data_IF_063626677636
#
_entry.id   IF_063626677636
#
_cell.length_a   1.000
_cell.length_b   1.000
_cell.length_c   1.000
_cell.angle_alpha   90.00
_cell.angle_beta   90.00
_cell.angle_gamma   90.00
#
_symmetry.space_group_name_H-M   'P 1'
#
loop_
_entity.id
_entity.type
_entity.pdbx_description
1 polymer ?
#
# COMPACT_ATOMS: atom_id res chain seq x y z
N UNK A 1 -8.07 -26.24 -52.46
CA UNK A 1 -7.87 -24.64 -51.94
C UNK A 1 -8.38 -24.03 -50.79
N UNK A 2 -8.18 -24.42 -49.83
CA UNK A 2 -8.53 -23.96 -48.11
C UNK A 2 -8.13 -22.13 -48.13
N UNK A 3 -9.06 -21.19 -48.14
CA UNK A 3 -9.07 -19.90 -48.10
C UNK A 3 -8.29 -19.79 -46.85
N UNK A 4 -7.25 -19.34 -45.82
CA UNK A 4 -6.48 -19.00 -44.92
C UNK A 4 -7.35 -17.71 -44.37
N UNK A 5 -8.35 -17.66 -43.69
CA UNK A 5 -8.96 -16.82 -42.93
C UNK A 5 -7.61 -15.55 -42.39
N UNK A 6 -7.33 -14.03 -42.18
CA UNK A 6 -6.32 -13.50 -41.67
C UNK A 6 -6.69 -13.72 -40.25
N UNK A 7 -6.17 -14.44 -39.07
CA UNK A 7 -6.78 -13.92 -37.84
C UNK A 7 -6.20 -12.76 -37.50
N UNK A 8 -7.00 -11.67 -36.95
CA UNK A 8 -6.77 -10.56 -36.40
C UNK A 8 -6.20 -10.76 -35.02
N UNK A 9 -4.73 -10.26 -35.22
CA UNK A 9 -4.08 -9.62 -33.92
C UNK A 9 -4.66 -8.68 -33.59
N UNK A 10 -5.60 -8.48 -32.13
CA UNK A 10 -5.37 -7.75 -31.44
C UNK A 10 -4.16 -6.69 -30.92
N UNK A 11 -3.49 -5.29 -31.66
CA UNK A 11 -2.63 -5.08 -30.77
C UNK A 11 -3.08 -4.31 -29.80
N UNK A 12 -3.07 -4.64 -28.46
CA UNK A 12 -3.46 -4.05 -27.55
C UNK A 12 -2.35 -3.01 -27.71
N UNK A 13 -2.98 -1.73 -27.51
CA UNK A 13 -2.09 -0.32 -27.73
C UNK A 13 -1.97 -0.27 -25.87
N UNK A 14 -0.73 -0.92 -25.25
CA UNK A 14 -0.39 -0.44 -24.02
C UNK A 14 -0.59 1.31 -23.74
N UNK A 15 -1.25 1.66 -22.71
CA UNK A 15 -1.33 3.03 -22.59
C UNK A 15 -0.22 3.05 -21.75
N UNK A 16 0.54 4.76 -22.39
CA UNK A 16 1.88 5.24 -21.93
C UNK A 16 1.49 5.22 -20.14
N UNK A 17 2.53 4.78 -19.98
CA UNK A 17 2.45 4.81 -18.36
C UNK A 17 2.58 6.39 -17.57
N UNK A 18 1.59 6.65 -16.19
CA UNK A 18 1.01 7.80 -15.80
C UNK A 18 2.70 8.44 -15.41
N UNK A 19 2.62 9.21 -14.76
CA UNK A 19 3.50 10.30 -14.26
C UNK A 19 2.69 10.58 -12.68
N UNK A 20 3.89 10.71 -11.74
CA UNK A 20 3.34 11.20 -10.55
C UNK A 20 3.87 12.59 -10.33
N UNK A 21 3.01 13.37 -9.13
CA UNK A 21 3.43 14.61 -9.25
C UNK A 21 4.85 15.33 -9.01
N UNK A 22 5.58 14.02 -8.14
CA UNK A 22 7.37 13.76 -8.12
C UNK A 22 8.13 13.83 -9.29
N UNK A 23 7.16 13.00 -10.23
CA UNK A 23 8.42 12.46 -11.89
C UNK A 23 9.35 13.59 -12.22
N UNK A 24 9.36 14.44 -12.22
CA UNK A 24 10.43 15.40 -12.46
C UNK A 24 11.55 15.89 -11.48
N UNK A 25 10.86 15.67 -10.36
CA UNK A 25 12.06 15.77 -9.25
C UNK A 25 12.91 14.71 -8.92
N UNK A 26 12.45 13.43 -9.25
CA UNK A 26 12.81 11.72 -9.53
C UNK A 26 14.17 11.72 -10.46
N UNK A 27 13.85 12.45 -11.74
CA UNK A 27 14.37 12.70 -12.77
C UNK A 27 15.17 13.64 -12.27
N UNK A 28 15.31 14.79 -11.67
CA UNK A 28 16.34 15.80 -11.32
C UNK A 28 17.25 15.07 -10.47
N UNK A 29 16.86 14.21 -9.66
CA UNK A 29 17.43 13.45 -8.54
C UNK A 29 18.46 12.49 -9.44
N UNK A 30 18.28 11.83 -10.44
CA UNK A 30 19.00 10.94 -10.94
C UNK A 30 18.90 9.29 -10.65
N UNK A 31 16.70 9.22 -10.28
CA UNK A 31 16.54 7.90 -10.41
C UNK A 31 16.42 7.36 -11.84
N UNK A 32 16.55 5.77 -11.22
CA UNK A 32 16.76 4.52 -12.83
C UNK A 32 14.90 5.00 -12.72
N UNK A 33 13.92 5.21 -13.63
CA UNK A 33 12.91 4.80 -13.51
C UNK A 33 12.27 4.03 -14.20
N UNK A 34 11.39 3.34 -14.04
CA UNK A 34 10.71 2.33 -14.61
C UNK A 34 9.44 2.11 -14.94
N UNK A 35 8.56 1.21 -15.31
CA UNK A 35 7.01 1.27 -15.56
C UNK A 35 6.83 0.00 -14.16
N UNK A 36 5.88 0.36 -13.19
CA UNK A 36 5.03 -0.31 -11.91
C UNK A 36 3.57 0.28 -12.01
N UNK A 37 2.87 -0.76 -12.17
CA UNK A 37 1.33 -0.49 -11.96
C UNK A 37 1.07 0.27 -12.49
N UNK A 38 0.98 0.69 -13.87
CA UNK A 38 0.76 1.80 -14.63
C UNK A 38 1.46 2.99 -14.77
N UNK A 39 2.43 2.85 -13.63
CA UNK A 39 3.25 4.11 -13.47
C UNK A 39 4.40 4.01 -13.85
N UNK A 40 5.31 5.47 -14.29
CA UNK A 40 6.50 5.39 -13.80
C UNK A 40 7.12 5.86 -12.78
N UNK A 41 7.71 5.28 -11.96
CA UNK A 41 8.12 5.18 -11.01
C UNK A 41 9.77 4.91 -10.43
N UNK A 42 10.51 5.05 -9.45
CA UNK A 42 11.91 5.20 -9.08
C UNK A 42 12.29 3.92 -8.54
N UNK A 43 12.95 2.74 -9.00
CA UNK A 43 13.23 1.67 -8.67
C UNK A 43 13.94 2.09 -7.82
N UNK A 44 14.87 2.86 -7.84
CA UNK A 44 16.50 3.51 -7.05
C UNK A 44 17.21 4.82 -7.74
N UNK A 45 17.80 5.28 -6.85
CA UNK A 45 19.03 6.50 -7.00
C UNK A 45 20.06 6.53 -6.59
N UNK A 46 20.75 5.78 -5.98
CA UNK A 46 22.27 5.44 -5.56
C UNK A 46 22.19 3.75 -5.87
N UNK A 47 22.09 2.91 -4.69
CA UNK A 47 21.64 1.71 -5.02
C UNK A 47 20.63 1.01 -4.01
N UNK A 48 20.14 -0.38 -4.45
CA UNK A 48 19.27 -0.50 -3.70
C UNK A 48 19.37 -1.45 -2.03
N UNK A 49 20.43 -1.29 -1.94
CA UNK A 49 21.08 -1.78 -0.45
C UNK A 49 21.60 -0.08 0.15
N UNK A 50 22.00 0.41 -0.35
CA UNK A 50 22.12 2.02 0.57
C UNK A 50 21.08 2.48 0.97
N UNK A 51 19.71 2.64 -0.02
CA UNK A 51 18.78 2.91 0.88
C UNK A 51 17.92 2.40 1.34
N UNK A 52 18.05 1.08 1.44
CA UNK A 52 17.64 0.27 2.41
C UNK A 52 18.44 0.63 3.89
N UNK A 53 19.49 0.14 3.66
CA UNK A 53 20.00 0.82 4.70
C UNK A 53 20.02 2.33 5.68
N UNK A 54 19.22 2.95 4.71
CA UNK A 54 19.16 4.55 4.93
C UNK A 54 18.05 4.60 6.38
N UNK A 55 17.38 3.66 5.23
CA UNK A 55 15.95 3.53 6.36
C UNK A 55 15.79 2.75 7.69
N UNK A 56 16.71 1.31 7.52
CA UNK A 56 17.01 1.04 9.24
C UNK A 56 18.07 1.99 9.73
N UNK A 57 18.85 2.65 9.45
CA UNK A 57 19.87 3.38 10.20
C UNK A 57 19.58 4.68 10.61
N UNK A 58 18.85 5.21 9.65
CA UNK A 58 18.62 7.16 9.59
C UNK A 58 17.18 7.26 9.23
N UNK A 59 16.95 7.41 8.10
CA UNK A 59 15.46 7.92 7.50
C UNK A 59 15.92 7.66 5.90
N UNK A 60 14.45 7.37 5.11
CA UNK A 60 14.54 7.14 3.63
C UNK A 60 13.17 8.03 3.47
N UNK A 61 12.95 8.91 2.11
CA UNK A 61 11.75 8.94 2.00
C UNK A 61 11.05 8.46 0.58
N UNK A 62 10.11 7.73 0.56
CA UNK A 62 9.95 7.51 -1.01
C UNK A 62 8.46 7.68 -1.17
N UNK A 63 7.97 8.68 -2.95
CA UNK A 63 7.01 8.36 -3.49
C UNK A 63 6.24 7.15 -3.39
N UNK A 64 5.20 7.74 -2.74
CA UNK A 64 3.57 6.56 -2.77
C UNK A 64 2.69 8.04 -3.39
N UNK A 65 2.50 8.42 -4.37
CA UNK A 65 1.83 9.53 -5.24
C UNK A 65 0.91 8.49 -5.62
N UNK A 66 1.72 7.30 -6.88
CA UNK A 66 0.72 6.25 -7.32
C UNK A 66 -0.28 5.49 -6.44
N UNK A 67 -0.47 5.48 -5.35
CA UNK A 67 -1.37 4.92 -4.18
C UNK A 67 -2.53 5.64 -4.77
N UNK A 68 -3.95 4.42 -4.69
CA UNK A 68 -5.27 5.42 -4.77
C UNK A 68 -5.69 5.80 -3.89
N UNK A 69 -6.44 7.09 -3.99
CA UNK A 69 -6.78 7.92 -2.87
C UNK A 69 -8.13 8.04 -3.17
N UNK A 70 -9.48 7.73 -2.22
CA UNK A 70 -10.66 7.85 -2.38
C UNK A 70 -11.02 8.66 -0.72
N UNK A 71 -12.64 9.79 -1.43
CA UNK A 71 -13.37 9.78 -0.10
C UNK A 71 -14.33 9.33 -0.55
N UNK A 72 -15.00 8.68 0.40
CA UNK A 72 -16.46 8.26 1.01
C UNK A 72 -16.66 9.34 2.10
N UNK A 73 -18.00 9.67 1.85
CA UNK A 73 -18.95 10.65 2.60
C UNK A 73 -20.06 10.81 2.13
N UNK A 74 -20.77 10.84 3.57
CA UNK A 74 -22.16 11.00 3.76
C UNK A 74 -22.82 10.38 4.63
N UNK A 75 -24.07 10.44 4.73
CA UNK A 75 -24.66 9.49 6.02
C UNK A 75 -24.92 8.08 6.08
N UNK A 76 -24.48 7.83 6.75
CA UNK A 76 -24.56 5.79 6.61
C UNK A 76 -22.91 5.47 5.61
N UNK A 77 -21.98 6.59 5.62
CA UNK A 77 -20.65 5.99 5.06
C UNK A 77 -20.46 5.19 5.89
N UNK A 78 -19.87 5.07 7.18
CA UNK A 78 -19.81 4.14 8.54
C UNK A 78 -19.79 2.91 8.06
N UNK A 79 -21.68 2.97 8.09
CA UNK A 79 -22.14 1.44 8.29
C UNK A 79 -22.12 0.81 6.48
N UNK A 80 -22.14 1.48 5.85
CA UNK A 80 -21.71 1.12 4.09
C UNK A 80 -20.34 0.70 4.47
N UNK A 81 -19.49 1.50 4.65
CA UNK A 81 -17.73 0.90 5.32
C UNK A 81 -17.50 -0.59 5.72
N UNK A 82 -18.48 -0.19 6.70
CA UNK A 82 -18.54 -1.54 7.47
C UNK A 82 -18.85 -2.71 6.75
N UNK A 83 -19.87 -2.92 6.00
CA UNK A 83 -20.63 -3.77 5.15
C UNK A 83 -19.32 -4.27 3.76
N UNK A 84 -18.50 -3.21 3.45
CA UNK A 84 -17.97 -3.29 2.21
C UNK A 84 -16.29 -4.45 2.61
N UNK A 85 -15.45 -3.47 3.77
CA UNK A 85 -14.61 -4.29 4.34
C UNK A 85 -14.77 -5.10 5.72
N UNK A 86 -13.17 -6.46 5.82
CA UNK A 86 -13.07 -7.04 6.39
C UNK A 86 -13.13 -6.64 8.27
N UNK A 87 -12.22 -5.48 8.53
CA UNK A 87 -12.15 -5.04 9.41
C UNK A 87 -13.31 -4.37 10.05
N UNK A 88 -13.45 -4.24 11.41
CA UNK A 88 -14.74 -3.22 12.21
C UNK A 88 -14.54 -1.90 11.57
N UNK A 89 -14.91 -1.11 10.99
CA UNK A 89 -14.87 0.47 11.00
C UNK A 89 -15.56 1.14 12.13
N UNK A 90 -16.89 0.80 12.64
CA UNK A 90 -17.26 1.24 13.79
C UNK A 90 -16.60 1.43 14.86
N UNK A 91 -15.03 0.98 14.71
CA UNK A 91 -14.01 1.44 15.91
C UNK A 91 -13.36 2.30 15.80
N UNK A 92 -13.61 3.02 14.31
CA UNK A 92 -13.01 4.47 14.37
C UNK A 92 -13.42 5.24 14.87
N UNK A 93 -12.67 6.20 15.50
CA UNK A 93 -12.79 7.56 15.53
C UNK A 93 -12.26 8.36 15.05
N UNK A 94 -12.38 9.87 14.84
CA UNK A 94 -11.94 10.42 14.02
C UNK A 94 -10.42 10.37 14.24
N UNK A 95 -9.80 10.59 13.29
CA UNK A 95 -8.37 10.57 13.47
C UNK A 95 -7.70 9.19 13.39
N UNK A 96 -8.37 7.85 13.35
CA UNK A 96 -7.80 6.88 13.20
C UNK A 96 -8.01 6.40 12.27
N UNK A 97 -6.76 5.19 12.25
CA UNK A 97 -7.04 4.67 10.44
C UNK A 97 -6.84 3.05 10.82
N UNK A 98 -7.00 2.38 9.80
CA UNK A 98 -7.09 0.59 10.26
C UNK A 98 -6.68 -0.03 8.87
N UNK A 99 -5.55 -1.16 9.05
CA UNK A 99 -5.26 -2.04 7.92
C UNK A 99 -6.87 -2.76 7.69
N UNK A 100 -7.42 -3.21 6.08
CA UNK A 100 -8.19 -3.98 6.29
C UNK A 100 -8.44 -4.32 4.90
N UNK A 101 -9.13 -5.80 4.43
CA UNK A 101 -9.44 -5.90 3.11
C UNK A 101 -10.50 -5.81 2.15
N UNK A 102 -10.40 -5.26 1.17
CA UNK A 102 -11.97 -5.71 0.42
C UNK A 102 -11.88 -6.67 -0.50
N UNK A 103 -13.12 -7.24 -0.26
CA UNK A 103 -13.43 -8.76 -0.89
C UNK A 103 -14.58 -8.91 -1.91
N UNK A 104 -14.30 -10.24 -2.70
CA UNK A 104 -15.15 -10.49 -3.78
C UNK A 104 -16.07 -11.60 -2.94
N UNK A 105 -17.05 -11.79 -3.45
CA UNK A 105 -18.15 -12.12 -2.91
C UNK A 105 -18.06 -13.91 -2.45
N UNK A 106 -16.27 -14.26 -2.88
CA UNK A 106 -15.97 -15.57 -2.41
C UNK A 106 -15.30 -15.42 -1.53
N UNK A 107 -14.97 -14.35 -1.54
CA UNK A 107 -13.45 -13.96 0.18
C UNK A 107 -12.16 -13.99 -0.52
N UNK A 108 -12.13 -13.78 -1.94
CA UNK A 108 -10.91 -13.62 -2.42
C UNK A 108 -10.42 -12.01 -2.37
N UNK A 109 -9.48 -12.33 -2.34
CA UNK A 109 -9.20 -10.51 -1.68
C UNK A 109 -8.58 -9.58 -2.94
N UNK A 110 -9.73 -8.79 -3.21
CA UNK A 110 -9.63 -7.95 -4.21
C UNK A 110 -8.58 -6.68 -3.74
N UNK A 111 -8.16 -6.41 -2.95
CA UNK A 111 -7.30 -5.52 -2.40
C UNK A 111 -7.30 -5.28 -1.09
N UNK A 112 -6.05 -4.97 -0.48
CA UNK A 112 -5.94 -4.89 1.22
C UNK A 112 -5.46 -2.61 0.97
N UNK A 113 -5.70 -2.65 1.84
CA UNK A 113 -6.12 -0.99 2.13
C UNK A 113 -5.91 -0.60 3.37
N UNK A 114 -5.92 0.65 3.83
CA UNK A 114 -6.10 1.45 4.86
C UNK A 114 -7.25 2.31 4.63
N UNK A 115 -7.97 2.43 5.83
CA UNK A 115 -8.99 3.05 5.83
C UNK A 115 -8.95 4.27 6.99
N UNK A 116 -9.07 5.62 6.80
CA UNK A 116 -8.84 6.17 7.80
C UNK A 116 -10.33 7.04 7.59
N UNK A 117 -10.74 7.22 9.68
CA UNK A 117 -11.98 8.18 9.54
C UNK A 117 -11.30 9.85 9.81
N UNK A 118 -11.33 10.36 8.89
CA UNK A 118 -11.35 11.88 8.58
C UNK A 118 -12.10 12.36 9.45
N UNK A 119 -13.55 12.52 9.37
CA UNK A 119 -14.36 13.31 10.30
C UNK A 119 -15.74 12.29 10.61
N UNK A 120 -16.40 12.54 11.32
CA UNK A 120 -17.41 11.63 11.84
C UNK A 120 -18.02 10.61 10.64
N UNK A 121 -18.63 11.53 9.55
CA UNK A 121 -18.94 10.16 8.06
C UNK A 121 -18.10 10.86 7.07
N UNK A 122 -17.19 11.04 6.80
CA UNK A 122 -15.72 11.09 5.74
C UNK A 122 -14.80 10.56 6.03
N UNK A 123 -14.33 9.36 4.98
CA UNK A 123 -13.03 8.43 5.22
C UNK A 123 -12.38 8.48 4.25
N UNK A 124 -11.06 8.37 4.71
CA UNK A 124 -10.09 8.29 3.22
C UNK A 124 -9.59 6.99 3.15
N UNK A 125 -9.26 6.60 1.95
CA UNK A 125 -9.33 5.02 1.52
C UNK A 125 -7.89 5.21 0.41
N UNK A 126 -6.70 4.61 1.07
CA UNK A 126 -5.60 4.68 0.71
C UNK A 126 -5.39 2.57 0.12
N UNK A 127 -5.42 2.84 -1.16
CA UNK A 127 -5.49 1.37 -2.26
C UNK A 127 -4.59 1.17 -2.93
N UNK A 128 -4.20 0.07 -3.55
CA UNK A 128 -2.78 -0.38 -4.07
C UNK A 128 -3.40 0.22 -5.20
N UNK A 129 -2.27 0.79 -6.20
CA UNK A 129 -1.64 1.61 -7.33
C UNK A 129 -2.25 0.68 -8.36
N UNK A 130 -1.91 -0.62 -8.45
CA UNK A 130 -2.69 -1.44 -9.60
C UNK A 130 -3.81 -2.14 -9.40
N UNK A 131 -4.60 -1.91 -8.69
CA UNK A 131 -6.07 -2.11 -8.38
C UNK A 131 -6.88 -0.95 -7.84
N UNK A 132 -6.58 0.32 -8.02
CA UNK A 132 -7.54 1.79 -8.15
C UNK A 132 -8.61 2.09 -8.69
N UNK A 133 -8.26 1.40 -10.17
CA UNK A 133 -9.35 1.40 -10.95
C UNK A 133 -10.48 0.61 -10.99
N UNK A 134 -9.78 -0.73 -10.58
CA UNK A 134 -10.92 -1.77 -10.16
C UNK A 134 -11.55 -1.63 -8.56
N UNK A 135 -11.08 -1.03 -7.70
CA UNK A 135 -11.46 -1.24 -6.68
C UNK A 135 -12.12 0.38 -6.18
N UNK A 136 -12.51 1.08 -7.01
CA UNK A 136 -12.93 2.29 -7.42
C UNK A 136 -14.79 1.67 -7.80
N UNK A 137 -14.87 0.92 -9.35
CA UNK A 137 -15.33 0.31 -9.96
C UNK A 137 -16.25 -0.30 -8.88
N UNK A 138 -15.92 -1.31 -8.17
CA UNK A 138 -16.08 -2.12 -7.09
C UNK A 138 -17.31 -1.66 -5.87
N UNK A 139 -16.36 -0.80 -5.54
CA UNK A 139 -16.91 -0.07 -4.68
C UNK A 139 -18.25 1.32 -5.30
N UNK A 140 -18.04 1.88 -6.31
CA UNK A 140 -19.33 2.16 -7.14
C UNK A 140 -20.27 1.53 -7.20
N UNK A 141 -20.39 0.09 -7.93
CA UNK A 141 -21.22 -0.80 -7.77
C UNK A 141 -22.07 -0.92 -6.70
N UNK A 142 -21.47 -0.85 -5.44
CA UNK A 142 -22.02 -1.35 -4.32
C UNK A 142 -22.19 0.17 -3.45
N UNK A 143 -22.64 1.07 -4.12
CA UNK A 143 -22.34 2.39 -3.45
C UNK A 143 -24.13 2.59 -2.48
N UNK A 144 -24.79 2.93 -1.45
CA UNK A 144 -25.37 3.07 -1.35
C UNK A 144 -25.99 4.31 -1.38
N UNK A 145 -27.66 4.53 -1.30
CA UNK A 145 -27.96 6.20 -1.32
C UNK A 145 -28.10 7.01 -0.38
N UNK A 146 -27.42 8.15 -0.80
CA UNK A 146 -27.00 9.26 0.37
C UNK A 146 -25.14 8.93 0.37
N UNK A 147 -24.62 8.00 -0.30
CA UNK A 147 -23.28 8.23 -0.05
C UNK A 147 -22.37 8.73 -1.21
N UNK A 148 -21.46 9.57 -1.29
CA UNK A 148 -20.44 9.96 -2.62
C UNK A 148 -19.44 9.32 -2.04
N UNK A 149 -18.79 8.41 -3.13
CA UNK A 149 -17.17 8.22 -3.33
C UNK A 149 -16.83 8.87 -4.23
N UNK A 150 -15.80 9.17 -4.46
CA UNK A 150 -14.91 10.11 -5.18
C UNK A 150 -13.33 9.91 -5.12
N UNK A 151 -12.31 9.68 -6.21
CA UNK A 151 -11.19 9.30 -6.90
C UNK A 151 -10.64 10.77 -6.31
N UNK A 152 -9.71 10.84 -5.99
CA UNK A 152 -8.61 12.22 -5.16
C UNK A 152 -7.41 12.07 -6.09
N UNK A 153 -7.37 11.18 -6.42
CA UNK A 153 -5.53 10.40 -6.47
C UNK A 153 -5.03 11.58 -7.72
N UNK A 154 -5.68 12.05 -8.39
CA UNK A 154 -5.07 12.94 -9.43
C UNK A 154 -4.57 14.69 -8.60
N UNK A 155 -5.28 14.83 -7.60
CA UNK A 155 -5.50 16.33 -6.70
C UNK A 155 -4.18 16.16 -6.06
N UNK A 156 -3.59 14.73 -5.34
CA UNK A 156 -2.70 14.90 -4.05
C UNK A 156 -1.71 13.83 -4.85
N UNK A 157 -0.22 14.27 -4.28
CA UNK A 157 0.60 13.69 -4.19
C UNK A 157 1.24 13.19 -2.56
N UNK A 158 1.82 11.44 -2.50
CA UNK A 158 1.98 11.51 -0.87
C UNK A 158 3.68 11.12 -1.14
N UNK A 159 3.85 10.98 0.14
CA UNK A 159 5.39 10.34 0.36
C UNK A 159 4.98 9.35 1.48
N UNK A 160 6.15 8.84 1.70
CA UNK A 160 6.55 8.02 2.82
C UNK A 160 7.99 8.20 3.66
N UNK A 161 7.72 8.63 5.03
CA UNK A 161 9.11 8.92 5.83
C UNK A 161 9.13 7.97 6.44
N UNK A 162 10.07 7.18 6.20
CA UNK A 162 10.48 5.85 7.13
C UNK A 162 11.92 5.72 7.92
N UNK A 163 11.87 5.56 9.28
CA UNK A 163 13.27 5.01 9.90
C UNK A 163 13.21 5.33 11.60
N UNK A 164 14.18 5.42 11.88
CA UNK A 164 14.06 5.64 13.48
C UNK A 164 14.36 7.02 13.49
N UNK A 165 14.55 7.77 12.48
CA UNK A 165 15.17 9.13 13.21
C UNK A 165 13.67 9.77 12.11
N UNK A 166 12.61 10.11 11.84
CA UNK A 166 11.66 10.17 11.23
C UNK A 166 10.70 11.07 12.33
N UNK A 167 10.81 10.84 13.79
CA UNK A 167 10.44 11.77 14.67
C UNK A 167 11.57 13.18 14.40
N UNK A 168 12.25 13.07 14.55
CA UNK A 168 13.22 14.14 14.60
C UNK A 168 13.19 14.81 13.43
N UNK A 169 12.89 13.92 11.85
CA UNK A 169 12.59 14.96 10.77
C UNK A 169 11.36 15.56 11.00
N UNK A 170 9.79 15.04 11.17
CA UNK A 170 8.94 15.36 11.28
C UNK A 170 9.13 16.77 12.11
N UNK A 171 9.48 17.34 13.64
CA UNK A 171 9.66 18.33 14.07
C UNK A 171 10.70 19.51 13.27
N UNK A 172 11.73 18.97 12.23
CA UNK A 172 12.41 19.66 11.36
C UNK A 172 11.65 20.39 10.42
N UNK A 173 10.34 19.50 9.88
CA UNK A 173 9.18 20.03 9.32
C UNK A 173 8.48 20.84 9.63
N UNK A 174 7.90 20.47 10.65
CA UNK A 174 6.38 21.05 11.01
C UNK A 174 6.33 21.75 12.48
N UNK A 175 7.47 21.88 13.23
CA UNK A 175 7.84 22.73 14.15
C UNK A 175 8.00 21.75 15.30
N UNK A 176 8.59 21.82 16.50
CA UNK A 176 8.76 21.24 17.94
C UNK A 176 7.57 21.15 18.59
N UNK A 177 6.66 22.00 18.29
CA UNK A 177 5.39 22.23 19.16
C UNK A 177 4.14 21.57 18.32
N UNK A 178 4.66 21.00 17.05
CA UNK A 178 3.67 20.16 16.79
C UNK A 178 3.62 18.57 16.71
N UNK A 179 2.48 18.06 17.57
CA UNK A 179 2.31 16.96 17.93
C UNK A 179 2.15 15.82 16.88
N UNK A 180 3.19 14.63 17.13
CA UNK A 180 3.30 13.35 15.84
C UNK A 180 1.85 12.62 16.41
N UNK A 181 1.18 12.41 15.20
CA UNK A 181 0.07 11.56 15.19
C UNK A 181 0.64 10.30 16.21
N UNK A 182 -0.35 9.44 16.73
CA UNK A 182 -0.23 8.79 17.46
C UNK A 182 -0.22 7.14 16.35
N UNK A 183 0.52 6.29 16.49
CA UNK A 183 0.63 5.08 15.65
C UNK A 183 -1.24 4.86 15.10
N UNK A 184 -1.25 4.65 13.59
CA UNK A 184 -2.53 4.36 13.07
C UNK A 184 -3.67 5.56 13.17
N UNK A 185 -2.64 6.67 13.51
CA UNK A 185 -3.86 7.97 13.55
C UNK A 185 -2.68 8.79 12.09
N UNK A 186 -4.17 9.41 11.92
CA UNK A 186 -3.97 10.88 10.52
C UNK A 186 -4.33 11.91 11.55
N UNK A 187 -3.60 12.98 10.98
CA UNK A 187 -3.97 14.06 11.52
C UNK A 187 -3.44 15.70 10.48
N UNK A 188 -4.01 16.60 10.67
CA UNK A 188 -3.92 17.69 9.53
C UNK A 188 -2.94 18.52 10.26
N UNK A 189 -2.02 18.82 9.44
CA UNK A 189 -0.96 19.39 9.89
C UNK A 189 -0.63 20.84 9.28
N UNK A 190 -0.35 21.79 9.65
CA UNK A 190 0.15 23.13 8.93
C UNK A 190 1.55 22.81 8.34
N UNK A 191 1.67 23.35 7.08
CA UNK A 191 3.21 23.18 6.13
C UNK A 191 3.22 24.54 5.61
N UNK A 192 3.69 26.08 5.22
CA UNK A 192 3.41 26.67 4.97
C UNK A 192 2.20 27.67 5.25
N UNK A 193 1.45 27.42 3.84
CA UNK A 193 0.10 28.37 3.50
C UNK A 193 -0.84 27.31 3.67
N UNK A 194 -0.55 25.51 3.49
CA UNK A 194 -1.45 24.79 3.45
C UNK A 194 -1.54 23.77 4.99
N UNK A 195 -2.57 23.21 4.66
CA UNK A 195 -2.45 22.02 5.40
C UNK A 195 -1.48 20.80 4.86
N UNK A 196 -1.21 19.87 5.65
CA UNK A 196 -0.76 18.20 5.05
C UNK A 196 -1.10 17.15 6.04
N UNK A 197 -1.78 16.67 5.16
CA UNK A 197 -2.31 15.11 6.15
C UNK A 197 -1.20 14.43 6.64
N UNK A 198 -0.89 14.03 7.93
CA UNK A 198 0.00 13.57 8.55
C UNK A 198 -0.24 12.29 8.92
N UNK A 199 -0.39 10.66 8.16
CA UNK A 199 -0.53 9.59 9.05
C UNK A 199 0.63 8.85 9.90
N UNK A 200 0.66 8.40 10.69
CA UNK A 200 1.69 7.59 11.29
C UNK A 200 1.33 5.95 10.89
N UNK A 201 1.77 5.77 9.76
CA UNK A 201 1.69 4.23 9.26
C UNK A 201 3.00 4.58 8.31
N UNK A 202 2.98 3.00 7.72
CA UNK A 202 3.93 2.72 6.40
C UNK A 202 4.38 1.15 6.49
N UNK A 203 5.52 0.60 5.45
CA UNK A 203 5.19 -0.16 5.24
C UNK A 203 6.90 -0.86 4.92
N UNK A 204 7.77 -0.49 6.15
CA UNK A 204 8.93 -0.70 5.72
C UNK A 204 9.29 -1.60 7.43
N UNK A 205 8.53 -1.72 8.88
CA UNK A 205 9.10 -2.38 10.18
C UNK A 205 9.53 -1.27 10.90
N UNK A 206 10.06 -0.15 9.96
CA UNK A 206 10.32 0.79 10.93
C UNK A 206 9.24 1.99 11.56
N UNK A 207 9.55 2.77 12.79
CA UNK A 207 8.26 4.22 12.75
C UNK A 207 9.05 5.03 11.60
N UNK A 208 7.77 5.78 11.15
CA UNK A 208 7.54 5.99 9.91
C UNK A 208 6.53 6.90 9.86
N UNK A 209 5.85 7.79 8.29
CA UNK A 209 4.89 8.66 8.54
C UNK A 209 4.43 8.68 6.80
N UNK A 210 3.27 8.81 6.39
CA UNK A 210 2.89 8.89 5.61
C UNK A 210 2.52 10.38 4.92
N UNK A 211 2.52 11.30 4.28
CA UNK A 211 2.27 12.44 3.98
C UNK A 211 1.32 12.89 2.83
N UNK A 212 0.30 13.21 2.93
CA UNK A 212 -0.68 13.40 1.79
C UNK A 212 -0.48 15.03 1.85
N UNK A 213 -0.38 15.54 0.47
CA UNK A 213 -0.33 16.82 -0.04
C UNK A 213 -0.91 17.26 -1.07
N UNK A 214 -1.30 18.66 -1.93
CA UNK A 214 -1.89 18.90 -2.83
C UNK A 214 -0.79 18.89 -4.01
N UNK A 215 -1.13 18.00 -4.76
CA UNK A 215 -0.45 17.57 -6.45
C UNK A 215 0.57 18.71 -6.63
N UNK A 216 0.17 19.97 -6.58
CA UNK A 216 1.17 20.91 -6.92
C UNK A 216 1.75 21.70 -6.05
N UNK A 217 1.92 21.08 -5.15
CA UNK A 217 2.56 21.32 -3.51
C UNK A 217 4.21 20.29 -3.59
N UNK A 218 3.87 19.13 -4.31
CA UNK A 218 4.65 18.36 -4.66
C UNK A 218 6.42 18.37 -4.20
N UNK A 219 6.73 19.18 -5.30
CA UNK A 219 8.63 19.30 -5.65
C UNK A 219 8.70 20.76 -4.42
N UNK A 220 7.89 21.36 -3.90
CA UNK A 220 8.30 22.15 -2.96
C UNK A 220 8.42 20.93 -1.66
N UNK A 221 7.49 20.40 -1.31
CA UNK A 221 7.69 19.34 -0.47
C UNK A 221 8.51 18.46 0.35
N UNK A 222 8.69 17.79 -1.30
CA UNK A 222 9.80 16.74 -0.96
C UNK A 222 11.23 17.42 -0.93
N UNK A 223 11.30 18.80 -2.25
CA UNK A 223 12.82 19.52 -1.28
C UNK A 223 12.65 20.36 -0.12
N UNK A 224 11.68 20.28 0.69
CA UNK A 224 12.04 20.53 2.22
C UNK A 224 11.82 19.00 2.83
N UNK A 225 11.52 18.17 2.43
CA UNK A 225 11.78 17.31 3.34
C UNK A 225 13.39 16.38 3.21
N UNK A 226 13.86 16.80 2.00
CA UNK A 226 15.26 16.30 1.56
C UNK A 226 16.25 17.48 2.25
N UNK A 227 15.71 18.58 2.16
CA UNK A 227 16.66 19.47 2.67
C UNK A 227 17.12 19.38 4.39
N UNK A 228 15.78 19.26 4.99
CA UNK A 228 15.84 19.24 6.46
C UNK A 228 16.19 18.04 6.94
N UNK A 229 15.87 16.85 6.16
CA UNK A 229 16.16 15.82 6.42
C UNK A 229 18.13 15.48 5.69
N UNK A 230 18.77 16.11 5.73
CA UNK A 230 20.21 16.01 5.36
C UNK A 230 20.77 16.15 6.08
N UNK A 231 20.81 16.87 7.57
CA UNK A 231 21.80 16.12 8.82
C UNK A 231 21.14 15.18 9.66
N UNK A 232 20.06 14.61 9.06
CA UNK A 232 19.29 13.13 9.62
C UNK A 232 19.62 12.07 8.50
N UNK A 233 20.62 12.11 7.73
CA UNK A 233 21.38 11.43 6.30
C UNK A 233 19.88 10.87 5.99
N UNK A 234 18.73 11.39 5.83
CA UNK A 234 18.06 11.54 4.45
C UNK A 234 18.35 11.12 3.00
N UNK A 235 17.81 9.81 2.43
CA UNK A 235 17.79 9.42 1.59
C UNK A 235 16.68 9.66 0.67
N UNK A 236 16.58 9.42 -0.64
CA UNK A 236 15.06 9.52 -1.15
C UNK A 236 15.20 7.93 -1.53
N UNK A 237 14.31 7.15 -1.61
CA UNK A 237 14.49 5.88 -1.93
C UNK A 237 13.26 5.31 -2.82
N UNK A 238 13.88 4.27 -3.49
CA UNK A 238 12.87 3.52 -4.52
C UNK A 238 12.03 2.38 -4.44
N UNK A 239 11.51 1.67 -5.21
CA UNK A 239 10.34 0.41 -4.94
C UNK A 239 11.68 -0.42 -4.93
N UNK A 240 13.02 -0.43 -5.06
CA UNK A 240 13.46 -1.53 -4.87
C UNK A 240 14.05 -1.94 -3.31
N UNK A 241 14.51 -0.64 -3.10
CA UNK A 241 14.65 -0.37 -1.20
C UNK A 241 13.01 -0.52 -0.41
N UNK A 242 11.80 -0.34 -1.51
CA UNK A 242 10.42 -0.76 -0.61
C UNK A 242 10.36 -1.59 -0.64
N UNK A 243 10.49 -2.77 -1.92
CA UNK A 243 10.36 -4.55 -1.92
C UNK A 243 11.08 -5.25 -0.81
N UNK A 244 12.41 -4.72 -0.88
CA UNK A 244 13.44 -5.77 0.77
C UNK A 244 12.80 -5.30 1.85
N UNK A 245 13.06 -4.08 2.25
CA UNK A 245 11.98 -3.45 3.46
C UNK A 245 11.01 -4.31 4.24
N UNK A 246 9.87 -4.44 2.83
CA UNK A 246 8.93 -5.11 3.32
C UNK A 246 8.70 -6.65 3.67
N UNK A 247 9.41 -6.99 2.68
CA UNK A 247 9.92 -8.73 2.75
C UNK A 247 10.74 -8.96 3.95
N UNK A 248 11.60 -8.41 4.69
CA UNK A 248 12.05 -8.37 5.93
C UNK A 248 11.40 -8.32 6.93
N UNK A 249 9.79 -7.37 7.08
CA UNK A 249 8.76 -7.73 7.95
C UNK A 249 7.93 -8.68 7.06
N UNK A 250 7.88 -9.93 6.10
CA UNK A 250 6.91 -10.12 6.13
C UNK A 250 5.68 -9.53 5.36
N UNK A 251 6.19 -8.29 5.13
CA UNK A 251 4.74 -7.28 4.45
C UNK A 251 4.22 -7.99 3.37
N UNK A 252 2.95 -8.71 3.08
CA UNK A 252 2.54 -9.34 1.71
C UNK A 252 2.67 -8.08 0.72
N UNK A 253 2.61 -8.28 -1.03
CA UNK A 253 2.56 -7.11 -1.74
C UNK A 253 1.06 -8.02 -2.53
N UNK A 254 -0.10 -6.95 -2.44
CA UNK A 254 -1.18 -7.43 -3.55
C UNK A 254 -0.53 -7.53 -4.81
N UNK A 255 -1.15 -8.54 -5.42
CA UNK A 255 -0.92 -9.18 -6.80
C UNK A 255 0.43 -10.46 -7.12
N UNK A 256 0.83 -10.30 -6.07
CA UNK A 256 2.39 -11.02 -5.47
C UNK A 256 1.40 -12.31 -4.54
N UNK A 257 1.90 -11.34 -3.42
CA UNK A 257 0.80 -12.61 -2.28
C UNK A 257 -0.42 -12.75 -1.66
N UNK A 258 -0.94 -11.88 -2.46
CA UNK A 258 -2.64 -11.61 -2.11
C UNK A 258 -3.03 -11.42 -3.60
N UNK A 259 -4.48 -12.19 -3.61
CA UNK A 259 -4.80 -12.45 -4.60
C UNK A 259 -6.79 -12.69 -4.57
N UNK A 260 -7.30 -12.33 -5.80
CA UNK A 260 -8.85 -12.30 -5.39
C UNK A 260 -9.11 -14.17 -5.14
N UNK A 261 -8.55 -15.10 -5.12
CA UNK A 261 -8.65 -16.45 -5.77
C UNK A 261 -8.14 -16.89 -3.86
N UNK A 262 -7.30 -16.20 -3.21
CA UNK A 262 -6.88 -16.11 -1.49
C UNK A 262 -7.28 -15.28 -1.00
N UNK A 263 -8.01 -16.32 0.38
CA UNK A 263 -8.55 -15.07 1.36
C UNK A 263 -8.01 -14.53 2.34
N UNK A 264 -8.44 -13.88 3.23
CA UNK A 264 -7.25 -13.14 4.42
C UNK A 264 -6.96 -14.15 4.91
N UNK A 265 -7.20 -15.26 5.65
CA UNK A 265 -7.28 -16.77 6.55
C UNK A 265 -6.41 -17.83 5.96
N UNK A 266 -6.09 -17.66 4.72
CA UNK A 266 -5.01 -18.33 4.03
C UNK A 266 -3.33 -17.57 3.83
N UNK A 267 -3.85 -16.69 3.50
CA UNK A 267 -3.22 -15.33 3.84
C UNK A 267 -2.46 -15.59 4.98
N UNK A 268 -2.94 -15.78 6.18
CA UNK A 268 -2.21 -15.68 7.36
C UNK A 268 -2.73 -14.20 7.99
N UNK A 269 -3.58 -13.74 7.32
CA UNK A 269 -4.28 -12.02 8.00
C UNK A 269 -5.29 -12.16 8.67
N UNK A 270 -5.81 -13.47 8.94
CA UNK A 270 -7.20 -13.28 9.98
C UNK A 270 -7.37 -12.43 10.83
N UNK A 271 -6.09 -11.78 11.32
CA UNK A 271 -6.47 -10.99 12.66
C UNK A 271 -6.69 -9.71 12.36
N UNK A 272 -6.81 -9.44 10.90
CA UNK A 272 -7.56 -8.25 9.98
C UNK A 272 -8.60 -8.61 9.74
N UNK A 273 -9.54 -9.72 10.03
CA UNK A 273 -10.59 -9.60 9.81
C UNK A 273 -11.66 -9.63 10.81
N UNK A 274 -12.87 -9.20 11.86
CA UNK A 274 -13.83 -8.97 12.40
C UNK A 274 -14.76 -9.71 11.71
N UNK A 275 -14.88 -11.48 12.51
CA UNK A 275 -15.98 -12.21 11.78
C UNK A 275 -16.71 -11.94 12.87
N UNK A 276 -17.18 -11.09 14.35
CA UNK A 276 -17.78 -10.63 14.98
C UNK A 276 -19.16 -9.76 14.10
N UNK A 277 -18.82 -9.29 13.44
CA UNK A 277 -19.62 -8.11 12.74
C UNK A 277 -20.83 -9.10 12.09
N UNK A 278 -22.07 -8.50 11.93
CA UNK A 278 -22.98 -9.00 11.26
C UNK A 278 -23.12 -9.29 9.98
N UNK A 279 -22.23 -8.65 9.29
CA UNK A 279 -22.14 -8.95 7.74
C UNK A 279 -21.37 -8.07 7.43
N UNK A 280 -20.57 -8.92 6.11
CA UNK A 280 -19.37 -7.94 5.16
C UNK A 280 -19.31 -8.65 3.86
N UNK A 281 -19.48 -8.46 2.46
CA UNK A 281 -18.64 -8.77 1.45
C UNK A 281 -17.87 -10.04 1.36
N UNK A 282 -18.17 -11.28 0.94
CA UNK A 282 -17.87 -12.31 1.38
C UNK A 282 -17.04 -13.20 2.64
N UNK A 283 -17.57 -12.54 3.79
CA UNK A 283 -18.25 -13.56 5.35
C UNK A 283 -18.35 -14.77 5.16
N UNK A 284 -19.48 -14.91 4.27
CA UNK A 284 -19.49 -16.07 4.15
C UNK A 284 -18.84 -17.22 4.22
N UNK A 285 -18.05 -16.81 3.13
CA UNK A 285 -16.58 -17.46 2.87
C UNK A 285 -15.68 -17.92 3.82
N UNK A 286 -15.33 -16.69 4.68
CA UNK A 286 -14.34 -16.57 5.78
C UNK A 286 -14.72 -17.44 6.72
N UNK A 287 -15.70 -17.53 7.45
CA UNK A 287 -16.81 -18.32 7.88
C UNK A 287 -16.19 -19.41 8.09
N UNK A 288 -16.86 -20.22 6.47
CA UNK A 288 -16.42 -21.71 6.36
C UNK A 288 -15.54 -22.15 5.86
N UNK A 289 -14.29 -21.18 5.84
CA UNK A 289 -12.70 -21.34 5.43
C UNK A 289 -12.57 -21.35 7.07
N UNK A 290 -12.50 -20.22 7.78
CA UNK A 290 -12.46 -21.08 9.51
C UNK A 290 -13.03 -21.91 10.27
N UNK A 291 -14.01 -22.87 9.91
CA UNK A 291 -14.60 -23.66 10.42
C UNK A 291 -13.81 -25.10 10.02
N UNK A 292 -13.69 -25.07 8.42
CA UNK A 292 -13.27 -26.62 7.75
C UNK A 292 -11.59 -26.31 7.56
N UNK A 293 -11.42 -25.09 8.30
CA UNK A 293 -9.66 -25.42 7.83
C UNK A 293 -9.52 -24.45 6.37
N UNK A 294 -8.28 -23.96 6.19
CA UNK A 294 -7.71 -23.61 5.26
C UNK A 294 -6.97 -24.34 4.22
N UNK A 295 -7.57 -24.34 3.34
CA UNK A 295 -6.90 -25.43 1.91
C UNK A 295 -5.02 -25.26 1.69
N UNK A 296 -4.64 -24.09 1.92
CA UNK A 296 -3.60 -23.69 1.76
C UNK A 296 -3.22 -22.68 2.54
N UNK A 297 -1.93 -22.29 3.25
CA UNK A 297 -1.43 -21.27 3.91
C UNK A 297 -0.24 -20.76 3.87
N UNK A 298 -0.36 -19.04 3.66
CA UNK A 298 1.11 -18.21 3.09
C UNK A 298 1.90 -18.51 4.68
N UNK A 299 3.11 -18.43 4.42
CA UNK A 299 3.65 -18.96 5.16
C UNK A 299 5.37 -18.23 5.50
N UNK A 300 5.95 -17.44 6.04
CA UNK A 300 6.96 -16.63 5.84
C UNK A 300 8.25 -17.72 5.91
N UNK A 301 9.24 -17.69 5.30
CA UNK A 301 10.40 -17.96 5.61
C UNK A 301 11.56 -17.30 6.00
N UNK A 302 12.71 -18.12 6.37
CA UNK A 302 14.17 -17.29 6.53
C UNK A 302 15.25 -18.30 6.13
N UNK A 303 16.06 -18.18 5.01
CA UNK A 303 17.17 -18.80 4.51
C UNK A 303 17.83 -19.02 5.29
N UNK A 304 18.63 -20.23 5.66
CA UNK A 304 19.30 -20.58 6.66
C UNK A 304 20.98 -20.68 5.91
N UNK A 305 20.79 -20.48 4.83
CA UNK A 305 22.63 -20.51 3.75
C UNK A 305 21.89 -19.19 2.92
N UNK A 306 23.47 -18.12 2.63
CA UNK A 306 23.66 -17.17 2.01
C UNK A 306 23.13 -18.24 -0.14
N UNK A 307 22.36 -18.13 -0.78
CA UNK A 307 22.03 -18.21 -1.78
C UNK A 307 21.17 -17.19 -2.60
N UNK A 308 20.56 -16.96 -4.07
CA UNK A 308 19.47 -16.55 -4.83
C UNK A 308 18.65 -16.73 -3.88
N UNK A 309 17.60 -15.22 -3.44
CA UNK A 309 16.56 -15.20 -3.03
C UNK A 309 15.44 -16.42 -3.98
N UNK A 310 14.53 -17.10 -3.85
CA UNK A 310 13.91 -18.11 -4.04
C UNK A 310 12.72 -17.20 -4.72
N UNK A 311 12.93 -17.51 -6.49
CA UNK A 311 11.91 -16.69 -7.64
C UNK A 311 10.51 -17.03 -7.35
N UNK A 312 9.69 -16.39 -7.95
CA UNK A 312 8.12 -16.38 -8.21
C UNK A 312 8.27 -18.11 -9.31
N UNK A 313 7.28 -18.88 -8.90
CA UNK A 313 6.69 -20.04 -9.03
C UNK A 313 7.43 -20.88 -9.03
N UNK A 314 8.77 -21.49 -8.33
CA UNK A 314 9.59 -22.28 -7.61
C UNK A 314 8.64 -22.63 -6.65
N UNK A 315 7.97 -24.30 -7.03
CA UNK A 315 7.63 -24.79 -5.92
C UNK A 315 8.95 -25.11 -5.02
N UNK A 316 8.92 -25.01 -3.88
CA UNK A 316 9.69 -25.84 -2.58
C UNK A 316 8.92 -27.27 -2.62
N UNK A 317 9.50 -28.04 -3.18
CA UNK A 317 9.42 -30.06 -3.18
C UNK A 317 9.51 -30.07 -1.67
N UNK A 318 8.72 -30.73 -1.83
CA UNK A 318 8.78 -31.57 -0.26
C UNK A 318 9.85 -32.24 0.05
N UNK A 319 10.31 -31.84 1.25
CA UNK A 319 11.38 -33.30 2.15
C UNK A 319 11.41 -34.63 1.88
N UNK A 320 9.85 -35.22 1.26
CA UNK A 320 10.33 -36.45 1.40
C UNK A 320 10.42 -37.23 -0.02
N UNK A 321 11.01 -36.15 -1.22
CA UNK A 321 11.25 -36.49 -2.32
C UNK A 321 12.62 -36.90 -3.00
N UNK A 322 13.80 -36.87 -1.68
CA UNK A 322 15.05 -36.16 -2.14
C UNK A 322 15.65 -37.93 -1.71
N UNK A 323 15.95 -39.12 -2.60
CA UNK A 323 16.38 -40.10 -1.95
C UNK A 323 17.70 -39.71 -1.83
N UNK A 324 18.17 -40.57 -0.65
CA UNK A 324 19.29 -40.13 0.12
C UNK A 324 20.48 -40.45 -1.35
N UNK A 325 21.69 -39.43 -1.18
CA UNK A 325 22.80 -39.69 -2.10
C UNK A 325 23.58 -41.24 -1.63
N UNK A 326 23.87 -42.22 -2.03
CA UNK A 326 24.32 -43.23 -1.68
C UNK A 326 26.27 -42.71 -1.35
N UNK A 327 26.44 -43.18 -0.26
CA UNK A 327 27.60 -43.07 0.50
C UNK A 327 28.80 -43.29 -0.67
#
# INVERSE_FOLDING_TARGET
>A
MRKIEPSLVSIVIEAAPRKTPLYDEHTRLGAKMVPFAGWLMPVQYTSIVEEHQSVRNNVGVFDISHMGQFIVDGAGAQAWLNGMLTNNVDKLNAGMGQYTFLLNDRGGIIDDLIVYRIEEQKYLLVVNAGRADEDFAWLQNHLSDGISLTSRSADFGAVAIQGPRTNELFHALFGKDVELPARNHIADVPFDATNVSVARTGYTGEDGIEVFFYAKDAAKFLTAVLERGKPLGIKPCGLGARDTLRLEMCYPLNGSDLSPERNPIEAGLGFFVDLAKPDFVGRDALVKTKESGPREKLVPFRMKAKGPPPRPHKQSGNQQDHPAAPA
#
